data_IF_449191821372
#
_entry.id   IF_449191821372
#
_cell.length_a   1.000
_cell.length_b   1.000
_cell.length_c   1.000
_cell.angle_alpha   90.00
_cell.angle_beta   90.00
_cell.angle_gamma   90.00
#
_symmetry.space_group_name_H-M   'P 1'
#
loop_
_entity.id
_entity.type
_entity.pdbx_description
1 polymer ?
#
# COMPACT_ATOMS: atom_id res chain seq x y z
N UNK A 1 41.07 -16.67 13.95
CA UNK A 1 39.83 -17.60 14.76
C UNK A 1 38.81 -16.39 15.04
N UNK A 2 38.94 -15.80 16.00
CA UNK A 2 38.00 -14.44 16.20
C UNK A 2 37.39 -13.99 15.07
N UNK A 3 37.85 -13.05 14.27
CA UNK A 3 37.73 -12.78 12.68
C UNK A 3 36.38 -13.28 12.00
N UNK A 4 36.59 -14.48 11.99
CA UNK A 4 35.81 -15.78 11.68
C UNK A 4 34.86 -15.68 11.78
N UNK A 5 34.63 -15.65 13.37
CA UNK A 5 33.60 -15.79 14.40
C UNK A 5 32.51 -14.49 14.50
N UNK A 6 33.42 -13.52 14.21
CA UNK A 6 32.37 -12.10 13.93
C UNK A 6 31.93 -12.16 13.05
N UNK A 7 32.63 -12.39 11.87
CA UNK A 7 31.51 -12.76 10.70
C UNK A 7 30.57 -13.76 10.22
N UNK A 8 30.62 -14.88 10.90
CA UNK A 8 29.53 -16.28 11.35
C UNK A 8 28.60 -15.25 12.38
N UNK A 9 28.64 -14.63 13.09
CA UNK A 9 27.59 -14.06 13.96
C UNK A 9 27.25 -12.90 13.44
N UNK A 10 27.35 -11.96 12.32
CA UNK A 10 26.93 -11.17 11.54
C UNK A 10 25.97 -11.38 10.53
N UNK A 11 26.61 -12.81 9.38
CA UNK A 11 26.05 -13.12 8.98
C UNK A 11 24.13 -13.77 9.13
N UNK A 12 24.49 -14.36 10.57
CA UNK A 12 23.40 -14.97 10.70
C UNK A 12 21.77 -13.79 11.31
N UNK A 13 22.62 -12.96 11.92
CA UNK A 13 21.75 -11.56 12.14
C UNK A 13 20.50 -11.06 10.51
N UNK A 14 21.41 -11.37 9.45
CA UNK A 14 20.31 -10.71 8.24
C UNK A 14 19.55 -11.73 8.01
N UNK A 15 19.42 -12.69 8.58
CA UNK A 15 18.68 -14.28 8.47
C UNK A 15 17.09 -14.11 9.55
N UNK A 16 17.07 -12.56 10.26
CA UNK A 16 15.52 -12.36 10.48
C UNK A 16 14.60 -12.48 9.19
N UNK A 17 13.26 -13.04 9.84
CA UNK A 17 12.34 -12.99 9.03
C UNK A 17 11.71 -11.61 9.05
N UNK A 18 11.75 -10.39 8.04
CA UNK A 18 10.75 -9.46 8.80
C UNK A 18 9.47 -9.67 8.68
N UNK A 19 8.98 -9.74 10.02
CA UNK A 19 7.48 -9.76 10.17
C UNK A 19 6.26 -8.30 9.35
N UNK A 20 6.67 -7.84 8.34
CA UNK A 20 5.51 -7.24 7.30
C UNK A 20 4.49 -7.91 7.77
N UNK A 21 3.30 -7.26 8.34
CA UNK A 21 1.79 -7.54 7.71
C UNK A 21 1.59 -7.67 6.57
N UNK A 22 1.18 -8.24 5.99
CA UNK A 22 0.65 -7.92 4.22
C UNK A 22 -0.38 -6.93 4.15
N UNK A 23 -0.41 -6.32 3.17
CA UNK A 23 -1.53 -5.26 2.67
C UNK A 23 -2.50 -6.16 2.80
N UNK A 24 -3.71 -4.98 3.03
CA UNK A 24 -5.03 -5.73 3.22
C UNK A 24 -5.40 -6.69 1.93
N UNK A 25 -5.48 -7.96 2.04
CA UNK A 25 -5.62 -8.78 0.67
C UNK A 25 -7.00 -8.58 -0.13
N UNK A 26 -8.40 -8.12 0.90
CA UNK A 26 -9.77 -8.13 0.40
C UNK A 26 -10.31 -7.03 0.01
N UNK A 27 -11.56 -7.24 -0.10
CA UNK A 27 -12.36 -6.01 -1.07
C UNK A 27 -12.66 -5.48 0.42
N UNK A 28 -12.64 -3.94 0.19
CA UNK A 28 -13.19 -3.13 1.54
C UNK A 28 -14.71 -2.15 0.92
N UNK A 29 -15.37 -2.43 1.55
CA UNK A 29 -16.65 -1.51 1.24
C UNK A 29 -16.55 0.15 1.97
N UNK A 30 -16.29 0.75 0.50
CA UNK A 30 -16.27 2.62 0.91
C UNK A 30 -17.45 2.86 0.70
N UNK A 31 -17.77 4.32 1.56
CA UNK A 31 -18.88 5.36 1.53
C UNK A 31 -18.51 6.50 0.83
N UNK A 32 -19.55 7.38 0.12
CA UNK A 32 -19.61 7.85 -0.23
C UNK A 32 -20.43 9.12 0.11
N UNK A 33 -20.24 10.27 -0.11
CA UNK A 33 -20.76 11.10 0.75
C UNK A 33 -22.09 11.00 0.81
N UNK A 34 -22.79 10.74 -0.20
CA UNK A 34 -24.31 10.35 -1.03
C UNK A 34 -24.90 9.31 0.37
N UNK A 35 -24.20 8.60 0.90
CA UNK A 35 -24.21 7.46 1.45
C UNK A 35 -24.32 6.01 0.27
N UNK A 36 -24.09 5.97 -0.98
CA UNK A 36 -24.07 5.46 -1.70
C UNK A 36 -22.74 4.63 -1.35
N UNK A 37 -22.25 3.47 -1.57
CA UNK A 37 -20.96 2.51 -1.58
C UNK A 37 -20.33 1.72 -2.64
N UNK A 38 -19.37 1.57 -2.65
CA UNK A 38 -18.51 0.33 -3.48
C UNK A 38 -17.34 -0.20 -2.68
N UNK A 39 -16.90 -1.35 -3.69
CA UNK A 39 -16.02 -2.22 -3.07
C UNK A 39 -14.70 -2.06 -3.77
N UNK A 40 -13.78 -1.76 -3.31
CA UNK A 40 -12.20 -1.73 -4.00
C UNK A 40 -10.94 -2.28 -2.66
N UNK A 41 -10.18 -2.28 -3.07
CA UNK A 41 -8.94 -2.99 -2.37
C UNK A 41 -7.98 -1.40 -2.07
N UNK A 42 -7.45 -1.36 -1.09
CA UNK A 42 -6.73 -0.24 -0.35
C UNK A 42 -5.18 -0.86 -0.54
N UNK A 43 -4.54 -0.13 -1.44
CA UNK A 43 -3.13 -0.44 -1.81
C UNK A 43 -2.17 0.44 -1.23
N UNK A 44 -0.78 -0.13 -1.07
CA UNK A 44 0.39 0.36 -0.51
C UNK A 44 0.93 0.26 0.53
N UNK A 45 1.19 1.09 1.39
CA UNK A 45 2.38 1.09 2.84
C UNK A 45 1.83 2.17 3.50
N UNK A 46 2.32 2.26 4.67
CA UNK A 46 2.50 3.64 5.89
C UNK A 46 2.96 4.98 4.72
N UNK A 47 3.89 4.61 4.03
CA UNK A 47 3.98 6.02 3.66
C UNK A 47 3.48 6.84 2.22
N UNK A 48 2.99 5.79 1.58
CA UNK A 48 1.67 6.07 0.57
C UNK A 48 0.79 5.13 -0.14
N UNK A 49 -0.52 5.04 0.16
CA UNK A 49 -1.95 4.35 -0.15
C UNK A 49 -2.37 5.23 -1.56
N UNK A 50 -3.33 4.14 -1.64
CA UNK A 50 -4.52 4.50 -3.04
C UNK A 50 -5.32 3.26 -3.04
N UNK A 51 -6.70 3.81 -3.32
CA UNK A 51 -7.69 2.98 -3.79
C UNK A 51 -7.56 2.25 -5.26
N UNK A 52 -8.18 1.23 -4.94
CA UNK A 52 -7.78 0.42 -6.58
C UNK A 52 -8.98 -0.64 -7.09
N UNK A 53 -10.09 0.17 -8.09
CA UNK A 53 -11.02 -1.01 -8.14
C UNK A 53 -10.50 -2.49 -8.95
N UNK A 54 -11.79 -3.73 -8.51
CA UNK A 54 -10.70 -4.92 -9.82
C UNK A 54 -10.15 -4.59 -11.27
N UNK A 55 -10.87 -3.47 -11.87
CA UNK A 55 -10.43 -3.25 -13.05
C UNK A 55 -8.76 -2.63 -13.14
N UNK A 56 -8.22 -2.06 -12.04
CA UNK A 56 -6.80 -1.30 -11.53
C UNK A 56 -7.23 -0.19 -12.01
N UNK A 57 -8.39 0.61 -11.94
CA UNK A 57 -8.51 1.50 -12.00
C UNK A 57 -7.94 2.65 -10.46
N UNK A 58 -7.98 3.48 -10.49
CA UNK A 58 -7.00 4.24 -9.61
C UNK A 58 -8.18 5.16 -9.07
N UNK A 59 -8.52 5.34 -7.52
CA UNK A 59 -9.47 6.59 -7.09
C UNK A 59 -9.03 7.13 -6.05
N UNK A 60 -8.96 8.58 -5.58
CA UNK A 60 -8.55 9.56 -4.73
C UNK A 60 -9.82 10.61 -4.41
N UNK A 61 -9.71 10.60 -3.29
CA UNK A 61 -10.70 11.22 -2.50
C UNK A 61 -10.86 12.95 -2.97
N UNK A 62 -11.48 13.18 -3.54
CA UNK A 62 -11.39 14.69 -4.22
C UNK A 62 -11.97 15.47 -3.00
N UNK A 63 -10.68 16.58 -2.55
CA UNK A 63 -10.89 17.36 -2.27
C UNK A 63 -11.99 18.66 -2.22
N UNK A 64 -12.55 18.71 -3.75
CA UNK A 64 -13.50 19.72 -3.78
C UNK A 64 -14.58 19.23 -3.50
N UNK A 65 -14.76 17.85 -3.98
CA UNK A 65 -16.36 17.25 -3.69
C UNK A 65 -16.13 16.61 -2.46
N UNK A 66 -15.45 16.07 -1.84
CA UNK A 66 -15.28 15.35 -1.10
C UNK A 66 -15.61 13.54 -1.19
N UNK A 67 -15.54 13.37 -2.89
CA UNK A 67 -16.09 11.84 -3.27
C UNK A 67 -14.80 11.15 -3.72
N UNK A 68 -15.18 10.06 -3.57
CA UNK A 68 -14.13 8.97 -4.75
C UNK A 68 -14.34 9.51 -5.92
N UNK A 69 -13.38 9.49 -6.59
CA UNK A 69 -13.07 9.81 -8.17
C UNK A 69 -12.45 9.05 -8.69
N UNK A 70 -12.43 8.86 -9.57
CA UNK A 70 -11.11 8.12 -10.76
C UNK A 70 -10.13 9.31 -11.03
N UNK A 71 -8.95 8.76 -11.13
CA UNK A 71 -7.53 9.14 -11.09
C UNK A 71 -6.92 8.72 -12.17
N UNK A 72 -6.36 9.47 -12.98
CA UNK A 72 -5.05 9.12 -14.06
C UNK A 72 -4.02 9.34 -13.22
N UNK A 73 -3.12 8.48 -13.53
CA UNK A 73 -1.46 7.91 -13.04
C UNK A 73 -1.22 8.70 -14.03
N UNK A 74 -0.58 10.03 -13.44
CA UNK A 74 0.64 10.99 -14.69
C UNK A 74 2.22 10.62 -13.90
N UNK A 75 2.87 10.00 -14.96
CA UNK A 75 4.30 10.21 -14.32
C UNK A 75 4.82 12.12 -13.98
N UNK A 76 5.77 12.33 -12.58
CA UNK A 76 6.23 13.38 -13.25
C UNK A 76 7.30 13.61 -13.95
N UNK A 77 7.18 14.45 -14.29
CA UNK A 77 8.22 15.10 -15.46
C UNK A 77 9.67 15.53 -14.47
N UNK A 78 10.51 14.36 -14.48
CA UNK A 78 11.95 14.95 -14.52
C UNK A 78 12.74 14.91 -15.48
#
# INVERSE_FOLDING_TARGET
>A
MKRISLIFAMLTGFALNLMAVPAAPFLITFAQPDGSTFQAHLRGDENFSWIETENKQVLVKSKASGYFEFALLKRDDK
#
